data_IF_750882863099
#
_entry.id   IF_750882863099
#
_cell.length_a   1.000
_cell.length_b   1.000
_cell.length_c   1.000
_cell.angle_alpha   90.00
_cell.angle_beta   90.00
_cell.angle_gamma   90.00
#
_symmetry.space_group_name_H-M   'P 1'
#
loop_
_entity.id
_entity.type
_entity.pdbx_description
1 polymer ?
#
# COMPACT_ATOMS: atom_id res chain seq x y z
N UNK A 1 4.58 9.01 -9.54
CA UNK A 1 4.82 7.83 -8.64
C UNK A 1 5.98 8.22 -7.68
N UNK A 2 5.88 8.35 -6.23
CA UNK A 2 6.71 8.77 -5.11
C UNK A 2 7.55 10.21 -5.20
N UNK A 3 7.24 11.31 -5.28
CA UNK A 3 7.45 12.27 -5.34
C UNK A 3 8.24 12.52 -3.75
N UNK A 4 8.94 13.73 -4.10
CA UNK A 4 10.25 13.88 -2.82
C UNK A 4 8.85 14.81 -1.81
N UNK A 5 9.51 14.67 -0.71
CA UNK A 5 8.24 15.44 0.74
C UNK A 5 7.66 16.28 0.69
N UNK A 6 9.01 17.46 0.00
CA UNK A 6 8.23 18.91 -0.50
C UNK A 6 7.54 19.22 -1.75
N UNK A 7 7.55 18.23 -2.31
CA UNK A 7 6.65 17.55 -3.93
C UNK A 7 5.39 17.21 -3.90
N UNK A 8 5.25 16.64 -2.66
CA UNK A 8 3.81 15.84 -2.12
C UNK A 8 2.30 16.55 -2.20
N UNK A 9 1.88 16.55 -3.15
CA UNK A 9 0.46 17.39 -3.28
C UNK A 9 -0.54 16.89 -1.80
N UNK A 10 0.00 15.87 -1.20
CA UNK A 10 -0.92 15.46 0.06
C UNK A 10 -0.45 14.34 0.59
N UNK A 11 -0.96 14.10 1.74
CA UNK A 11 -0.62 12.90 2.67
C UNK A 11 -1.16 11.57 2.24
N UNK A 12 -2.05 11.47 1.07
CA UNK A 12 -2.75 10.71 0.55
C UNK A 12 -2.08 9.41 -0.14
N UNK A 13 -1.63 8.09 -0.01
CA UNK A 13 -1.13 7.40 -0.74
C UNK A 13 -2.12 6.20 -1.16
N UNK A 14 -1.43 5.78 -2.50
CA UNK A 14 -2.08 5.01 -3.51
C UNK A 14 -1.99 3.14 -2.55
N UNK A 15 -2.74 2.94 -2.64
CA UNK A 15 -2.80 1.23 -1.75
C UNK A 15 -2.75 0.40 -2.93
N UNK A 16 -2.72 0.36 -4.38
CA UNK A 16 -2.50 -0.99 -5.25
C UNK A 16 -4.24 -1.50 -5.05
N UNK A 17 -5.31 -0.60 -4.88
CA UNK A 17 -6.63 -1.21 -5.12
C UNK A 17 -7.20 -0.25 -6.21
N UNK A 18 -7.51 -0.67 -7.29
CA UNK A 18 -8.44 0.14 -8.30
C UNK A 18 -9.53 -0.74 -9.03
N UNK A 19 -10.60 -0.11 -9.01
CA UNK A 19 -11.47 -0.14 -9.80
C UNK A 19 -11.60 0.15 -11.15
N UNK A 20 -11.32 -0.20 -12.31
CA UNK A 20 -11.12 0.50 -13.64
C UNK A 20 -11.74 0.60 -14.70
N UNK A 21 -12.51 1.36 -15.58
CA UNK A 21 -13.05 1.37 -16.80
C UNK A 21 -12.38 0.99 -17.43
N UNK A 22 -12.97 -0.08 -18.88
CA UNK A 22 -12.55 -0.42 -19.65
C UNK A 22 -11.09 0.12 -20.55
N UNK A 23 -11.54 1.64 -20.50
CA UNK A 23 -10.95 2.75 -21.44
C UNK A 23 -9.10 2.63 -20.44
N UNK A 24 -8.74 2.11 -19.34
CA UNK A 24 -7.61 1.52 -18.99
C UNK A 24 -6.94 0.84 -20.25
N UNK A 25 -7.19 -0.05 -20.59
CA UNK A 25 -6.59 -0.65 -21.60
C UNK A 25 -6.51 0.20 -22.82
N UNK A 26 -6.56 0.90 -23.29
CA UNK A 26 -5.88 1.62 -24.50
C UNK A 26 -5.00 2.82 -24.04
N UNK A 27 -5.10 3.08 -22.32
CA UNK A 27 -4.69 3.97 -21.89
C UNK A 27 -3.27 3.48 -21.76
N UNK A 28 -3.38 2.44 -21.03
CA UNK A 28 -1.82 1.47 -20.86
C UNK A 28 -1.15 1.36 -21.86
N UNK A 29 -1.41 0.87 -23.59
CA UNK A 29 -1.55 0.66 -24.85
C UNK A 29 -0.59 1.93 -25.01
N UNK A 30 -0.79 2.99 -25.18
CA UNK A 30 -0.47 4.35 -25.42
C UNK A 30 0.53 4.61 -24.39
N UNK A 31 0.75 4.64 -22.97
CA UNK A 31 1.41 4.57 -21.72
C UNK A 31 3.20 4.39 -22.49
N UNK A 32 3.93 5.39 -22.33
CA UNK A 32 4.92 5.53 -22.39
C UNK A 32 5.94 4.91 -21.41
N UNK A 33 7.44 3.94 -21.16
CA UNK A 33 8.34 3.23 -19.88
C UNK A 33 8.01 4.97 -19.63
N UNK A 34 8.38 4.60 -17.73
CA UNK A 34 8.36 6.16 -16.85
C UNK A 34 9.94 5.45 -15.89
N UNK A 35 9.39 5.31 -14.87
CA UNK A 35 10.92 5.38 -14.18
C UNK A 35 10.94 3.87 -13.62
N UNK A 36 12.12 3.59 -14.08
CA UNK A 36 12.88 2.11 -14.10
C UNK A 36 12.58 1.54 -15.40
N UNK A 37 12.16 2.76 -16.31
CA UNK A 37 11.62 1.65 -17.80
C UNK A 37 10.53 0.71 -18.10
N UNK A 38 9.62 1.03 -16.83
CA UNK A 38 8.52 -0.09 -16.53
C UNK A 38 6.86 0.94 -16.90
N UNK A 39 6.39 0.26 -17.89
CA UNK A 39 5.02 0.77 -17.73
C UNK A 39 4.15 0.69 -16.52
N UNK A 40 4.03 2.19 -16.36
CA UNK A 40 3.68 2.14 -14.43
C UNK A 40 1.85 2.56 -15.10
N UNK A 41 0.61 1.71 -14.31
CA UNK A 41 -0.34 1.49 -14.21
C UNK A 41 -1.04 3.50 -13.82
N UNK A 42 0.42 4.11 -13.06
CA UNK A 42 -0.16 5.05 -12.37
C UNK A 42 -0.36 5.89 -13.59
N UNK A 43 0.56 6.40 -14.33
CA UNK A 43 0.85 7.13 -15.75
C UNK A 43 -0.72 6.94 -16.41
N UNK A 44 -0.54 5.57 -16.71
CA UNK A 44 -2.04 5.37 -17.60
C UNK A 44 -3.37 5.88 -16.70
N UNK A 45 -3.52 5.70 -15.19
CA UNK A 45 -4.35 6.55 -14.81
C UNK A 45 -4.36 7.86 -14.93
N UNK A 46 -3.49 8.63 -14.73
CA UNK A 46 -3.13 9.77 -15.06
C UNK A 46 -3.56 10.46 -16.28
N UNK A 47 -3.40 10.06 -17.47
CA UNK A 47 -3.86 10.16 -18.59
C UNK A 47 -5.12 10.49 -19.14
N UNK A 48 -6.00 9.31 -18.11
CA UNK A 48 -7.37 9.45 -18.59
C UNK A 48 -7.97 10.66 -17.64
N UNK A 49 -7.24 11.25 -16.55
CA UNK A 49 -7.76 12.76 -16.01
C UNK A 49 -7.78 13.60 -16.79
N UNK A 50 -9.54 14.31 -16.61
CA UNK A 50 -9.94 14.92 -17.45
C UNK A 50 -10.49 14.48 -18.80
N UNK A 51 -10.66 13.28 -18.77
CA UNK A 51 -11.55 12.87 -20.20
C UNK A 51 -12.20 11.85 -19.20
N UNK A 52 -12.03 11.31 -18.01
CA UNK A 52 -12.57 10.00 -17.16
C UNK A 52 -13.03 11.00 -15.80
N UNK A 53 -14.18 10.98 -14.74
CA UNK A 53 -14.25 10.94 -13.48
C UNK A 53 -13.33 10.14 -13.02
N UNK A 54 -12.32 10.67 -12.17
CA UNK A 54 -10.97 9.93 -10.87
C UNK A 54 -11.79 10.19 -10.10
N UNK A 55 -12.06 9.17 -8.80
CA UNK A 55 -12.34 9.22 -7.50
C UNK A 55 -11.27 8.86 -6.59
N UNK A 56 -10.86 9.25 -5.40
CA UNK A 56 -9.89 8.49 -4.71
C UNK A 56 -11.04 8.19 -3.39
N UNK A 57 -10.71 6.56 -3.31
CA UNK A 57 -11.20 6.23 -2.20
C UNK A 57 -10.67 5.74 -0.95
N UNK A 58 -11.27 6.77 0.12
CA UNK A 58 -10.04 6.41 1.89
C UNK A 58 -10.23 5.34 2.33
N UNK A 59 -9.37 4.63 2.21
CA UNK A 59 -9.67 3.29 2.96
C UNK A 59 -9.28 3.65 4.36
N UNK A 60 -10.36 2.87 5.14
CA UNK A 60 -10.77 3.12 7.05
C UNK A 60 -10.39 1.56 7.21
N UNK A 61 -8.83 1.39 7.46
CA UNK A 61 -8.68 0.54 8.25
C UNK A 61 -7.25 0.38 8.69
N UNK A 62 -6.73 -1.12 9.16
CA UNK A 62 -5.40 -1.28 9.13
C UNK A 62 -4.89 -1.66 7.86
N UNK A 63 -3.85 -0.57 7.27
CA UNK A 63 -3.08 -1.68 6.69
C UNK A 63 -1.33 -1.82 6.88
N UNK A 64 -1.31 -3.38 6.29
CA UNK A 64 0.32 -3.84 6.40
C UNK A 64 0.56 -3.64 5.05
N UNK A 65 1.83 -3.16 4.81
CA UNK A 65 2.67 -2.98 3.92
C UNK A 65 3.87 -4.17 3.93
N UNK A 66 3.55 -5.67 3.39
CA UNK A 66 4.05 -6.78 3.46
C UNK A 66 4.93 -6.91 2.40
N UNK A 67 5.42 -5.96 1.72
CA UNK A 67 6.90 -5.64 0.82
C UNK A 67 8.04 -4.90 1.83
N UNK A 68 7.79 -4.31 2.41
CA UNK A 68 8.57 -4.07 3.53
C UNK A 68 8.86 -4.94 5.07
N UNK A 69 10.36 -5.04 5.21
CA UNK A 69 10.75 -6.39 5.96
C UNK A 69 9.68 -6.12 7.60
N UNK A 70 10.07 -4.81 7.72
CA UNK A 70 9.21 -4.10 9.32
C UNK A 70 7.51 -4.48 9.00
N UNK A 71 7.30 -4.26 8.04
CA UNK A 71 5.61 -4.43 7.53
C UNK A 71 5.50 -5.82 7.89
N UNK A 72 5.92 -7.11 6.84
CA UNK A 72 5.59 -7.94 6.79
C UNK A 72 5.32 -8.77 8.50
N UNK A 73 6.84 -8.29 9.07
CA UNK A 73 6.86 -8.69 10.69
C UNK A 73 5.57 -8.13 11.37
N UNK A 74 5.19 -6.87 11.46
CA UNK A 74 3.91 -6.44 12.09
C UNK A 74 2.91 -7.01 11.47
N UNK A 75 2.15 -7.26 9.92
CA UNK A 75 1.11 -8.48 10.02
C UNK A 75 1.59 -9.44 10.59
N UNK A 76 1.98 -10.44 10.21
CA UNK A 76 2.23 -11.17 11.09
C UNK A 76 1.88 -11.20 12.95
N UNK A 77 2.76 -10.36 13.41
CA UNK A 77 2.21 -10.26 14.87
C UNK A 77 0.89 -9.97 15.10
N UNK A 78 0.68 -8.72 14.26
CA UNK A 78 -0.89 -8.65 15.09
C UNK A 78 -2.18 -9.49 14.41
N UNK A 79 -1.82 -10.04 13.48
CA UNK A 79 -2.73 -11.49 12.86
C UNK A 79 -2.97 -12.77 13.82
N UNK A 80 -1.17 -13.18 14.57
CA UNK A 80 -0.94 -14.03 15.31
C UNK A 80 -1.89 -13.21 16.37
N UNK A 81 -1.79 -12.00 17.07
CA UNK A 81 -2.38 -12.12 18.63
C UNK A 81 -3.60 -11.97 18.42
N UNK A 82 -4.84 -12.03 17.28
CA UNK A 82 -5.80 -12.22 17.12
C UNK A 82 -6.45 -13.87 16.66
N UNK A 83 -5.41 -14.36 17.72
CA UNK A 83 -5.63 -15.87 17.04
C UNK A 83 -6.00 -16.22 18.41
N UNK A 84 -7.06 -17.74 18.54
CA UNK A 84 -7.19 -18.18 19.98
C UNK A 84 -5.92 -19.19 20.03
N UNK A 85 -5.66 -19.79 19.09
CA UNK A 85 -4.33 -20.97 19.75
C UNK A 85 -3.05 -20.08 19.59
N UNK A 86 -2.47 -19.14 19.39
CA UNK A 86 -1.61 -18.20 19.81
C UNK A 86 -1.53 -17.34 20.36
N UNK A 87 -2.69 -16.38 20.60
CA UNK A 87 -2.21 -14.84 20.88
C UNK A 87 -2.05 -14.56 22.11
N UNK A 88 -2.83 -15.34 23.57
CA UNK A 88 -2.25 -15.28 24.46
C UNK A 88 -0.72 -15.55 24.95
N UNK A 89 -0.37 -16.64 24.44
CA UNK A 89 1.50 -17.20 24.55
C UNK A 89 2.09 -16.07 23.68
N UNK A 90 1.73 -15.76 22.35
CA UNK A 90 2.80 -14.78 22.02
C UNK A 90 2.86 -13.31 22.63
N UNK A 91 1.61 -12.60 23.08
CA UNK A 91 1.40 -11.86 23.72
C UNK A 91 2.55 -11.81 25.05
N UNK A 92 2.23 -12.96 25.90
CA UNK A 92 3.32 -12.98 26.57
C UNK A 92 5.00 -13.26 26.60
N UNK A 93 5.60 -13.90 25.20
CA UNK A 93 6.50 -13.49 24.83
C UNK A 93 7.02 -12.43 24.43
N UNK A 94 6.21 -11.69 23.75
CA UNK A 94 6.80 -10.35 23.39
C UNK A 94 6.74 -9.26 24.29
N UNK A 95 6.38 -9.62 25.52
CA UNK A 95 6.05 -8.73 26.93
C UNK A 95 7.63 -8.87 27.19
N UNK A 96 8.16 -10.07 27.01
CA UNK A 96 9.39 -10.53 28.31
C UNK A 96 10.33 -10.14 27.49
N UNK A 97 10.37 -10.37 25.77
CA UNK A 97 11.70 -9.59 24.91
C UNK A 97 11.80 -8.02 25.51
N UNK A 98 10.28 -7.57 25.22
CA UNK A 98 10.78 -6.15 26.02
C UNK A 98 11.08 -5.82 27.06
N UNK A 99 10.70 -6.23 28.03
CA UNK A 99 11.30 -6.50 29.35
C UNK A 99 12.97 -6.21 29.31
N UNK A 100 13.56 -7.68 28.97
CA UNK A 100 14.84 -7.66 28.67
C UNK A 100 15.73 -7.14 27.80
N UNK A 101 14.96 -6.10 27.04
CA UNK A 101 15.78 -5.51 25.80
C UNK A 101 15.96 -4.00 26.41
N UNK A 102 15.53 -3.84 27.80
CA UNK A 102 15.46 -2.48 27.75
C UNK A 102 16.67 -2.39 29.43
#
# INVERSE_FOLDING_TARGET
EKPEPEEALSNIAVIGRYILNANIFNAIEETKPGKGGEIQITDAIKSLIGREKIFAYEFKGMRYDVGEKIGFLKANIAYALKREDLGSELKEYLKKIVEETT
#
